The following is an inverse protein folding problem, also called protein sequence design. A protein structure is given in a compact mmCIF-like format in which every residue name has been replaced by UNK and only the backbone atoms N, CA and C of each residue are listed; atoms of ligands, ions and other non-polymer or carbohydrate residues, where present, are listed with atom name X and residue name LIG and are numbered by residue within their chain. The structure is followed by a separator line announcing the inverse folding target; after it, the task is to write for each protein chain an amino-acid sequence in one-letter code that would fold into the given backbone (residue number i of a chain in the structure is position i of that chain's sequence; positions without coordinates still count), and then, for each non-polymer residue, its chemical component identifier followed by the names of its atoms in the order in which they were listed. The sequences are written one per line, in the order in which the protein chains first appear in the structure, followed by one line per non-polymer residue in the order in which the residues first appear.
data_IF_974791276648
#
_entry.id   IF_974791276648
#
_cell.length_a   1.000
_cell.length_b   1.000
_cell.length_c   1.000
_cell.angle_alpha   90.00
_cell.angle_beta   90.00
_cell.angle_gamma   90.00
#
_symmetry.space_group_name_H-M   'P 1'
#
loop_
_entity.id
_entity.type
_entity.pdbx_description
1 polymer ?
#
# COMPACT_ATOMS: atom_id res chain seq x y z
N UNK A 1 -17.47 -21.69 -4.52
CA UNK A 1 -16.94 -22.52 -6.14
C UNK A 1 -18.57 -21.30 -6.94
N UNK A 2 -19.34 -20.67 -6.38
CA UNK A 2 -20.71 -20.32 -6.89
C UNK A 2 -20.71 -19.11 -7.11
N UNK A 3 -19.56 -18.10 -6.35
CA UNK A 3 -19.91 -16.94 -6.54
C UNK A 3 -19.88 -15.95 -8.08
N UNK A 4 -20.47 -15.22 -8.36
CA UNK A 4 -20.41 -15.00 -9.70
C UNK A 4 -20.30 -13.73 -9.70
N UNK A 5 -20.49 -12.36 -8.36
CA UNK A 5 -19.77 -11.82 -8.49
C UNK A 5 -19.40 -11.34 -7.32
N UNK A 6 -17.76 -10.91 -7.34
CA UNK A 6 -16.83 -10.87 -6.29
C UNK A 6 -16.10 -9.21 -6.51
N UNK A 7 -16.21 -8.61 -5.30
CA UNK A 7 -15.58 -7.44 -4.36
C UNK A 7 -14.74 -7.52 -4.11
N UNK A 8 -13.65 -6.48 -4.27
CA UNK A 8 -11.81 -6.54 -3.45
C UNK A 8 -12.07 -4.79 -3.08
N UNK A 9 -11.67 -4.17 -1.78
CA UNK A 9 -11.21 -3.19 -1.67
C UNK A 9 -9.87 -3.12 -0.44
N UNK A 10 -9.00 -2.15 -0.28
CA UNK A 10 -8.39 -2.14 1.02
C UNK A 10 -8.71 -0.68 1.71
N UNK A 11 -7.53 -0.54 1.83
CA UNK A 11 -7.75 0.46 3.10
C UNK A 11 -7.76 2.35 2.06
N UNK A 12 -8.23 3.52 2.23
CA UNK A 12 -8.26 4.77 1.80
C UNK A 12 -7.00 4.94 1.69
N UNK A 13 -6.51 5.66 0.74
CA UNK A 13 -5.16 6.27 0.49
C UNK A 13 -4.41 4.93 0.21
N UNK A 14 -4.54 4.02 -0.73
CA UNK A 14 -4.06 2.75 -0.41
C UNK A 14 -2.40 3.08 -0.95
N UNK A 15 -1.48 2.48 -0.23
CA UNK A 15 -0.57 1.85 -0.37
C UNK A 15 0.03 0.76 -1.35
N UNK A 16 1.36 1.13 -1.28
CA UNK A 16 2.09 -0.47 -2.42
C UNK A 16 1.55 -1.59 -1.85
N UNK A 17 1.45 -2.30 -0.50
CA UNK A 17 0.72 -3.94 0.09
C UNK A 17 -0.65 -3.73 -0.13
N UNK A 18 -1.70 -2.52 -0.11
CA UNK A 18 -2.30 -2.53 -0.27
C UNK A 18 -3.33 -2.17 -2.02
N UNK A 19 -2.37 -2.09 -2.75
CA UNK A 19 -3.21 -2.07 -3.89
C UNK A 19 -2.25 -3.35 -4.59
N UNK A 20 -1.54 -3.70 -4.20
CA UNK A 20 -0.89 -5.02 -5.02
C UNK A 20 -1.87 -6.19 -4.44
N UNK A 21 -2.34 -6.25 -2.99
CA UNK A 21 -3.11 -7.57 -2.81
C UNK A 21 -3.85 -7.55 -3.24
N UNK A 22 -4.86 -6.05 -3.24
CA UNK A 22 -6.19 -6.33 -4.16
C UNK A 22 -6.17 -6.67 -5.68
N UNK A 23 -4.92 -6.56 -6.09
CA UNK A 23 -4.92 -6.42 -7.40
C UNK A 23 -4.26 -8.02 -7.37
N UNK A 24 -3.30 -8.79 -6.75
CA UNK A 24 -3.07 -10.34 -6.63
C UNK A 24 -4.16 -11.51 -6.40
N UNK A 25 -4.92 -10.82 -5.28
CA UNK A 25 -6.18 -11.36 -4.86
C UNK A 25 -7.03 -11.48 -6.17
N UNK A 26 -7.23 -10.17 -6.87
CA UNK A 26 -8.08 -10.22 -8.20
C UNK A 26 -7.76 -11.31 -9.48
N UNK A 27 -6.02 -10.95 -9.67
CA UNK A 27 -5.81 -11.84 -10.79
C UNK A 27 -6.09 -13.03 -10.06
N UNK A 28 -5.54 -14.10 -8.78
CA UNK A 28 -5.77 -14.91 -8.62
C UNK A 28 -7.59 -15.72 -8.63
N UNK A 29 -8.36 -15.14 -8.06
CA UNK A 29 -9.46 -15.14 -7.86
C UNK A 29 -10.33 -15.35 -9.69
N UNK A 30 -9.94 -14.62 -10.65
CA UNK A 30 -9.84 -14.47 -11.81
C UNK A 30 -9.42 -16.46 -12.78
N UNK A 31 -8.23 -16.38 -12.54
CA UNK A 31 -7.87 -17.56 -12.40
C UNK A 31 -8.44 -18.88 -12.35
N UNK A 32 -9.15 -18.95 -10.71
CA UNK A 32 -9.87 -20.03 -10.27
C UNK A 32 -11.00 -19.80 -10.60
N UNK A 33 -12.00 -18.85 -11.23
CA UNK A 33 -13.24 -18.62 -11.05
C UNK A 33 -13.68 -17.93 -12.25
N UNK A 34 -13.31 -18.75 -13.23
CA UNK A 34 -13.37 -17.36 -14.58
C UNK A 34 -14.56 -17.02 -15.39
N UNK A 35 -15.64 -17.36 -14.50
CA UNK A 35 -16.65 -17.25 -14.84
C UNK A 35 -17.32 -15.82 -13.77
N UNK A 36 -16.75 -16.01 -12.73
CA UNK A 36 -16.82 -14.90 -12.16
C UNK A 36 -16.80 -13.50 -12.39
N UNK A 37 -17.25 -11.98 -12.07
CA UNK A 37 -17.28 -10.80 -12.26
C UNK A 37 -16.37 -10.06 -11.17
N UNK A 38 -15.18 -10.35 -10.87
CA UNK A 38 -13.78 -9.16 -9.97
C UNK A 38 -14.03 -8.41 -10.36
N UNK A 39 -14.21 -7.33 -9.64
CA UNK A 39 -13.83 -5.97 -9.61
C UNK A 39 -13.27 -5.32 -8.16
N UNK A 40 -12.12 -4.58 -8.31
CA UNK A 40 -11.10 -3.93 -7.22
C UNK A 40 -11.85 -2.32 -7.33
N UNK A 41 -12.16 -2.24 -6.46
CA UNK A 41 -12.50 -0.73 -5.78
C UNK A 41 -11.50 -0.27 -4.98
N UNK A 42 -10.54 0.92 -4.94
CA UNK A 42 -9.91 1.72 -4.44
C UNK A 42 -10.17 3.23 -4.43
N UNK A 43 -9.59 4.01 -3.82
CA UNK A 43 -9.38 5.20 -4.30
C UNK A 43 -8.08 5.42 -5.09
N UNK A 44 -8.14 6.39 -5.64
CA UNK A 44 -7.41 6.65 -7.11
C UNK A 44 -5.83 6.04 -6.41
N UNK A 45 -5.23 4.94 -6.89
CA UNK A 45 -3.23 4.45 -6.70
C UNK A 45 -2.60 5.69 -7.13
N UNK A 46 -1.62 5.88 -6.79
CA UNK A 46 -0.41 6.20 -7.23
C UNK A 46 -0.15 5.67 -8.57
N UNK A 47 0.67 6.55 -9.33
CA UNK A 47 0.79 6.09 -10.78
C UNK A 47 1.69 5.20 -10.85
N UNK A 48 2.87 5.47 -10.11
CA UNK A 48 4.06 4.58 -10.02
C UNK A 48 3.33 2.70 -9.83
N UNK A 49 2.21 2.77 -9.69
CA UNK A 49 1.58 0.89 -9.60
C UNK A 49 0.95 0.63 -10.90
N UNK A 50 1.29 1.68 -12.14
CA UNK A 50 0.68 1.33 -13.03
C UNK A 50 0.97 0.48 -14.27
N UNK A 51 2.36 -0.33 -13.95
CA UNK A 51 2.66 -1.42 -14.60
C UNK A 51 2.29 -2.53 -14.32
N UNK A 52 1.73 -2.46 -13.24
CA UNK A 52 0.55 -3.71 -12.80
C UNK A 52 -0.18 -3.91 -13.12
N UNK A 53 -0.26 -5.40 -13.48
CA UNK A 53 -1.55 -5.91 -14.32
C UNK A 53 -2.99 -5.75 -13.87
N UNK A 54 -4.13 -5.21 -14.22
CA UNK A 54 -5.16 -4.54 -13.77
C UNK A 54 -5.39 -3.90 -13.10
N UNK A 55 -4.13 -2.79 -13.25
CA UNK A 55 -4.31 -1.18 -12.32
C UNK A 55 -4.99 -0.46 -13.25
N UNK A 56 -5.17 0.16 -14.61
CA UNK A 56 -5.87 0.49 -14.95
C UNK A 56 -7.59 0.01 -14.79
N UNK A 57 -8.17 -1.25 -14.44
CA UNK A 57 -9.82 -1.74 -14.39
C UNK A 57 -9.71 -1.09 -12.83
N UNK A 58 -8.65 -0.88 -12.20
CA UNK A 58 -9.30 -0.25 -10.85
C UNK A 58 -10.43 0.81 -10.57
N UNK A 59 -11.47 0.21 -9.80
CA UNK A 59 -13.01 1.28 -10.25
C UNK A 59 -12.65 2.50 -8.99
N UNK A 60 -12.42 3.51 -9.48
CA UNK A 60 -12.01 4.94 -8.51
C UNK A 60 -13.15 5.65 -8.26
N UNK A 61 -13.96 5.58 -8.47
CA UNK A 61 -15.78 6.47 -8.93
C UNK A 61 -16.70 5.96 -8.18
N UNK A 62 -16.22 3.78 -7.40
CA UNK A 62 -17.31 3.26 -6.88
C UNK A 62 -18.81 3.58 -7.61
N UNK A 63 -18.94 3.71 -8.70
CA UNK A 63 -20.05 3.28 -9.33
C UNK A 63 -20.90 1.84 -9.86
N UNK A 64 -20.81 0.96 -8.79
CA UNK A 64 -21.50 -0.09 -9.36
C UNK A 64 -22.59 -0.42 -8.36
N UNK A 65 -23.98 -0.76 -9.08
CA UNK A 65 -25.55 -0.42 -7.96
C UNK A 65 -25.34 -2.28 -7.89
N UNK A 66 -24.57 -2.95 -8.32
CA UNK A 66 -25.47 -4.45 -8.08
C UNK A 66 -24.46 -5.28 -6.72
N UNK A 67 -25.26 -5.59 -5.93
CA UNK A 67 -24.59 -6.47 -4.72
C UNK A 67 -23.23 -7.65 -5.06
N UNK A 68 -22.51 -7.69 -3.86
CA UNK A 68 -21.29 -8.75 -4.52
C UNK A 68 -22.05 -10.29 -3.87
N UNK A 69 -21.72 -11.49 -4.22
CA UNK A 69 -21.81 -12.71 -3.43
C UNK A 69 -20.91 -12.56 -2.69
N UNK A 70 -19.45 -11.72 -2.79
CA UNK A 70 -18.42 -12.53 -1.99
C UNK A 70 -17.64 -10.65 -1.68
N UNK A 71 -17.29 -9.90 -0.75
CA UNK A 71 -16.75 -8.90 -0.92
C UNK A 71 -15.36 -9.15 0.16
N UNK A 72 -13.80 -9.07 -0.10
CA UNK A 72 -12.63 -9.35 0.45
C UNK A 72 -12.49 -7.62 0.44
N UNK A 73 -11.98 -7.62 2.09
CA UNK A 73 -11.32 -6.23 2.75
C UNK A 73 -10.02 -6.41 2.79
N UNK A 74 -8.97 -5.88 2.07
CA UNK A 74 -7.21 -6.01 1.83
C UNK A 74 -6.57 -5.56 2.97
N UNK A 75 -5.64 -5.74 3.77
CA UNK A 75 -4.56 -5.00 4.14
C UNK A 75 -5.28 -4.53 4.74
N UNK A 76 -6.35 -4.10 5.88
CA UNK A 76 -6.90 -3.15 6.34
C UNK A 76 -8.23 -3.66 7.42
N UNK A 77 -8.64 -2.79 8.11
CA UNK A 77 -10.24 -3.33 9.11
C UNK A 77 -11.29 -2.56 7.82
N UNK A 78 -12.52 -3.15 7.98
CA UNK A 78 -13.34 -2.71 7.17
C UNK A 78 -13.95 -1.54 8.04
N UNK A 79 -13.28 -0.33 8.53
CA UNK A 79 -13.56 0.61 8.49
C UNK A 79 -13.04 1.38 8.48
N UNK A 80 -12.00 0.97 7.41
CA UNK A 80 -10.71 1.92 6.79
C UNK A 80 -11.25 2.06 5.38
N UNK A 81 -12.11 1.11 4.39
CA UNK A 81 -12.48 0.80 3.08
C UNK A 81 -13.27 1.99 2.36
N UNK A 82 -13.47 2.91 3.36
CA UNK A 82 -13.80 4.40 2.48
C UNK A 82 -15.40 3.82 1.80
N UNK A 83 -15.55 4.48 0.29
CA UNK A 83 -17.09 4.34 -0.14
C UNK A 83 -16.74 3.33 -0.44
N UNK A 84 -16.18 1.99 -0.24
CA UNK A 84 -16.63 0.71 -0.17
C UNK A 84 -17.10 -0.28 0.61
N UNK A 85 -17.24 0.55 2.11
CA UNK A 85 -18.07 0.28 2.97
C UNK A 85 -19.71 -0.51 2.65
N UNK A 86 -20.32 0.34 1.49
CA UNK A 86 -21.53 0.37 0.76
C UNK A 86 -21.91 -0.83 0.02
N UNK A 87 -20.90 -1.33 -0.29
CA UNK A 87 -20.47 -2.86 -1.05
C UNK A 87 -20.50 -4.23 -0.13
N UNK A 88 -19.38 -3.67 1.02
CA UNK A 88 -18.96 -4.72 2.03
C UNK A 88 -20.34 -4.93 2.75
N UNK A 89 -20.87 -3.67 3.30
CA UNK A 89 -22.23 -4.14 4.29
C UNK A 89 -23.14 -5.34 3.47
N UNK A 90 -23.59 -5.00 2.08
CA UNK A 90 -24.91 -5.42 1.47
C UNK A 90 -24.51 -6.97 0.20
N UNK A 91 -22.73 -7.11 0.99
CA UNK A 91 -22.44 -8.17 0.64
C UNK A 91 -22.96 -9.19 1.26
N UNK A 92 -22.93 -10.65 0.66
CA UNK A 92 -23.67 -11.51 1.32
C UNK A 92 -22.60 -12.43 2.15
N UNK A 93 -21.43 -12.50 1.85
CA UNK A 93 -19.92 -13.31 2.52
C UNK A 93 -18.85 -11.95 2.35
N UNK A 94 -18.39 -12.34 3.92
CA UNK A 94 -17.40 -10.72 4.00
C UNK A 94 -16.08 -11.80 4.09
N UNK A 95 -14.95 -11.65 3.98
CA UNK A 95 -13.85 -11.87 3.79
C UNK A 95 -13.04 -10.44 4.16
N UNK A 96 -12.20 -10.49 5.34
CA UNK A 96 -10.43 -9.82 5.90
C UNK A 96 -9.79 -11.01 5.39
N UNK A 97 -8.60 -10.17 5.15
CA UNK A 97 -7.40 -10.75 5.28
C UNK A 97 -6.17 -9.56 5.33
N UNK A 98 -5.75 -9.53 6.08
CA UNK A 98 -4.60 -8.69 7.14
C UNK A 98 -3.75 -8.64 7.97
N UNK A 99 -2.87 -7.72 8.02
CA UNK A 99 -1.31 -8.34 8.86
C UNK A 99 -1.25 -7.34 9.92
N UNK A 100 -2.18 -6.23 9.89
CA UNK A 100 -1.97 -5.11 11.18
C UNK A 100 -2.38 -5.69 12.33
N UNK A 101 -1.91 -5.69 13.29
CA UNK A 101 -1.61 -5.77 14.99
C UNK A 101 -3.39 -5.21 15.31
N UNK A 102 -3.47 -3.87 14.86
CA UNK A 102 -4.93 -3.21 14.87
C UNK A 102 -6.00 -3.54 14.29
N UNK A 103 -6.08 -4.62 13.30
CA UNK A 103 -7.21 -4.99 12.87
C UNK A 103 -8.13 -5.91 13.95
N UNK A 104 -9.29 -6.00 13.95
CA UNK A 104 -10.49 -6.63 14.81
C UNK A 104 -11.22 -7.64 14.39
N UNK A 105 -10.97 -7.44 12.77
CA UNK A 105 -11.88 -8.37 11.88
C UNK A 105 -12.91 -7.64 11.60
N UNK A 106 -13.84 -8.55 10.88
CA UNK A 106 -15.25 -8.07 10.95
C UNK A 106 -16.24 -8.91 10.84
N UNK A 107 -17.36 -8.77 10.94
CA UNK A 107 -18.51 -9.68 10.29
C UNK A 107 -18.24 -11.10 9.46
N UNK A 108 -17.67 -12.08 9.24
CA UNK A 108 -17.99 -12.93 8.33
C UNK A 108 -16.28 -13.78 8.82
N UNK A 109 -15.30 -14.23 7.50
CA UNK A 109 -14.56 -14.81 7.67
C UNK A 109 -12.76 -13.63 8.10
N UNK A 110 -11.51 -13.80 8.78
CA UNK A 110 -10.83 -13.17 9.16
C UNK A 110 -9.60 -14.40 8.85
N UNK A 111 -8.61 -13.71 8.34
CA UNK A 111 -7.03 -14.20 7.82
C UNK A 111 -6.34 -13.47 8.44
N UNK A 112 -6.32 -12.83 9.89
CA UNK A 112 -5.82 -11.73 10.22
C UNK A 112 -4.15 -12.23 10.93
N UNK A 113 -3.09 -11.75 10.40
CA UNK A 113 -1.97 -12.62 10.66
C UNK A 113 -1.02 -11.47 11.13
N UNK A 114 -0.54 -10.86 12.23
CA UNK A 114 0.15 -9.63 12.35
C UNK A 114 1.90 -9.97 12.62
N UNK A 115 2.37 -11.30 12.40
CA UNK A 115 3.59 -11.92 12.63
C UNK A 115 4.10 -11.89 11.13
N UNK A 116 3.48 -11.25 9.85
CA UNK A 116 4.20 -11.59 8.71
C UNK A 116 4.34 -9.58 8.23
N UNK A 117 5.28 -9.84 7.05
CA UNK A 117 5.78 -8.08 7.38
C UNK A 117 4.85 -7.60 5.96
N UNK A 118 4.19 -8.17 5.03
CA UNK A 118 2.99 -7.95 4.30
C UNK A 118 1.51 -8.94 3.84
N UNK A 119 0.51 -8.33 3.50
CA UNK A 119 -0.34 -8.84 3.14
C UNK A 119 -0.58 -9.42 2.13
N UNK A 120 0.67 -8.99 1.67
CA UNK A 120 0.77 -10.22 -0.29
C UNK A 120 1.55 -11.26 0.14
N UNK A 121 2.65 -11.59 1.67
CA UNK A 121 3.05 -12.53 2.33
C UNK A 121 1.56 -13.51 2.36
N UNK A 122 0.67 -13.19 3.03
CA UNK A 122 -0.72 -13.97 3.26
C UNK A 122 -1.56 -14.55 2.02
N UNK A 123 -1.71 -13.73 1.16
CA UNK A 123 -1.62 -14.23 -0.53
C UNK A 123 -0.79 -14.96 -1.11
N UNK A 124 0.00 -14.77 -0.72
CA UNK A 124 1.77 -15.90 -1.78
C UNK A 124 1.01 -17.20 -0.62
N UNK A 125 1.28 -17.33 0.71
CA UNK A 125 0.57 -18.44 0.98
C UNK A 125 -0.90 -19.00 1.02
N UNK A 126 -1.67 -18.51 0.21
CA UNK A 126 -3.06 -19.08 0.02
C UNK A 126 -3.05 -19.29 -1.27
N UNK A 127 -1.70 -18.96 -2.79
CA UNK A 127 -2.23 -19.48 -3.71
C UNK A 127 -1.82 -20.48 -4.15
N UNK A 128 -2.24 -21.55 -4.81
CA UNK A 128 -1.80 -22.50 -5.48
C UNK A 128 -0.60 -22.28 -6.57
N UNK A 129 0.53 -22.87 -6.15
CA UNK A 129 1.62 -22.45 -6.66
C UNK A 129 1.46 -22.80 -8.23
N UNK A 130 0.35 -23.49 -9.06
CA UNK A 130 0.09 -23.72 -10.52
C UNK A 130 0.08 -22.87 -10.87
N UNK A 131 -0.71 -21.64 -10.15
CA UNK A 131 -1.61 -20.60 -10.81
C UNK A 131 -0.26 -19.82 -10.46
N UNK A 132 0.92 -19.51 -9.86
CA UNK A 132 1.65 -18.40 -9.87
C UNK A 132 2.08 -18.35 -11.19
N UNK A 133 2.30 -16.93 -11.75
CA UNK A 133 2.50 -16.50 -13.07
C UNK A 133 3.61 -15.45 -12.42
N UNK A 134 4.10 -14.90 -14.08
CA UNK A 134 4.58 -13.87 -13.59
C UNK A 134 4.22 -12.78 -13.27
N UNK A 135 3.10 -12.25 -13.86
CA UNK A 135 2.19 -10.86 -13.49
C UNK A 135 1.68 -10.64 -11.91
N UNK A 136 1.31 -12.07 -11.17
CA UNK A 136 1.34 -12.43 -9.87
C UNK A 136 2.24 -12.53 -9.08
N UNK A 137 3.33 -12.93 -9.55
CA UNK A 137 4.87 -12.35 -8.46
C UNK A 137 5.33 -10.97 -8.87
N UNK A 138 5.10 -10.59 -10.00
CA UNK A 138 5.68 -9.18 -9.77
C UNK A 138 4.64 -8.35 -8.46
N UNK A 139 3.15 -8.31 -9.25
CA UNK A 139 2.55 -7.79 -7.78
C UNK A 139 2.69 -7.99 -6.23
N UNK A 140 3.05 -9.28 -6.30
CA UNK A 140 2.77 -9.88 -4.70
C UNK A 140 4.54 -9.32 -4.34
N UNK A 141 5.50 -9.63 -5.10
CA UNK A 141 6.36 -8.60 -4.90
C UNK A 141 6.78 -7.36 -4.71
N UNK A 142 5.83 -6.76 -5.28
CA UNK A 142 5.80 -5.33 -5.07
C UNK A 142 4.99 -4.75 -3.76
N UNK A 143 4.51 -5.30 -3.85
CA UNK A 143 2.98 -5.18 -2.21
C UNK A 143 4.41 -5.80 -1.28
N UNK A 144 5.60 -6.84 -0.74
CA UNK A 144 6.27 -7.51 -0.14
C UNK A 144 7.24 -6.06 -0.11
N UNK A 145 8.05 -5.58 -0.51
CA UNK A 145 9.25 -4.81 -0.75
C UNK A 145 8.18 -3.43 0.13
N UNK A 146 7.15 -2.74 -0.45
CA UNK A 146 7.06 -1.96 -0.12
C UNK A 146 6.54 -1.78 1.72
N UNK A 147 5.96 -2.91 2.23
CA UNK A 147 5.71 -2.97 3.73
C UNK A 147 7.54 -3.07 4.37
N UNK A 148 7.68 -3.74 3.87
CA UNK A 148 9.27 -4.44 3.82
C UNK A 148 10.32 -3.44 4.07
N UNK A 149 10.33 -2.23 3.70
CA UNK A 149 11.13 -1.09 3.03
C UNK A 149 12.48 -1.70 2.19
N UNK A 150 12.15 -2.11 1.13
CA UNK A 150 13.36 -3.71 0.58
C UNK A 150 13.68 -4.36 0.95
N UNK A 151 13.16 -5.01 2.28
CA UNK A 151 13.50 -6.37 3.18
C UNK A 151 14.48 -5.56 4.71
N UNK A 152 14.39 -4.17 4.63
CA UNK A 152 15.37 -3.42 5.64
C UNK A 152 14.18 -3.11 6.84
N UNK A 153 12.93 -3.81 6.93
CA UNK A 153 12.55 -3.12 8.07
C UNK A 153 12.25 -4.39 9.14
N UNK A 154 12.49 -4.27 10.53
CA UNK A 154 12.11 -5.31 11.64
C UNK A 154 11.07 -6.15 11.33
N UNK A 155 10.23 -6.23 10.72
CA UNK A 155 8.78 -7.19 9.99
C UNK A 155 9.10 -8.21 9.01
N UNK A 156 10.52 -7.90 8.54
CA UNK A 156 11.08 -9.06 7.58
C UNK A 156 11.58 -10.25 8.13
N UNK A 157 11.24 -11.25 7.67
CA UNK A 157 11.82 -12.44 8.50
C UNK A 157 12.62 -13.32 7.41
N UNK A 158 13.12 -14.57 7.86
CA UNK A 158 13.45 -15.13 7.29
C UNK A 158 12.30 -15.62 5.78
N UNK A 159 11.18 -16.45 6.14
CA UNK A 159 10.41 -16.51 5.15
C UNK A 159 9.85 -15.13 4.61
N UNK A 160 9.77 -14.21 4.71
CA UNK A 160 9.82 -12.96 3.59
C UNK A 160 10.70 -12.80 2.97
N UNK A 161 12.20 -13.63 3.10
CA UNK A 161 13.12 -13.22 1.97
C UNK A 161 13.15 -14.43 1.31
N UNK A 162 12.27 -15.71 1.09
CA UNK A 162 12.25 -17.17 1.08
C UNK A 162 11.18 -16.81 -0.16
N UNK A 163 10.23 -16.20 0.37
CA UNK A 163 8.93 -15.05 -0.89
C UNK A 163 9.55 -14.32 -1.59
N UNK A 164 9.93 -13.98 -1.60
CA UNK A 164 11.18 -12.62 -2.02
C UNK A 164 11.71 -13.25 -3.54
N UNK A 165 12.68 -14.28 -2.69
CA UNK A 165 13.77 -14.73 -3.61
C UNK A 165 12.64 -16.17 -4.63
N UNK A 166 11.89 -16.57 -4.46
CA UNK A 166 10.85 -17.21 -5.03
C UNK A 166 10.34 -16.25 -5.94
N UNK A 167 9.13 -15.19 -5.72
CA UNK A 167 8.82 -14.17 -6.74
C UNK A 167 9.58 -13.97 -7.69
N UNK A 168 11.13 -13.40 -7.28
CA UNK A 168 11.96 -13.09 -8.41
C UNK A 168 12.52 -13.92 -9.45
N UNK A 169 12.20 -15.46 -8.79
CA UNK A 169 12.23 -16.65 -9.94
C UNK A 169 11.35 -16.88 -11.32
N UNK A 170 10.52 -15.60 -11.30
CA UNK A 170 9.30 -15.51 -12.51
C UNK A 170 9.75 -14.22 -13.42
N UNK A 171 11.08 -14.12 -12.89
CA UNK A 171 12.08 -13.59 -14.41
C UNK A 171 11.62 -12.03 -14.61
N UNK A 172 10.65 -11.25 -13.96
CA UNK A 172 10.37 -9.62 -14.24
C UNK A 172 11.63 -8.94 -13.28
N UNK A 173 11.82 -7.85 -14.10
CA UNK A 173 12.99 -6.74 -13.90
C UNK A 173 12.54 -6.16 -12.17
N UNK A 174 12.97 -6.83 -11.38
CA UNK A 174 12.85 -6.79 -10.26
C UNK A 174 13.93 -5.47 -9.66
N UNK A 175 15.12 -5.05 -9.98
CA UNK A 175 15.16 -3.96 -9.89
C UNK A 175 15.02 -2.50 -10.17
N UNK A 176 14.48 -2.46 -11.37
CA UNK A 176 13.69 -1.96 -12.06
C UNK A 176 12.65 -1.32 -11.41
N UNK A 177 12.08 -2.27 -10.60
CA UNK A 177 10.50 -1.66 -10.39
C UNK A 177 11.26 -1.38 -8.76
N UNK A 178 11.70 -1.69 -8.07
CA UNK A 178 12.18 -1.21 -7.01
C UNK A 178 12.69 -0.14 -6.94
N UNK A 179 13.94 0.56 -8.32
CA UNK A 179 13.89 1.69 -8.66
C UNK A 179 12.88 2.51 -8.89
N UNK A 180 11.67 2.19 -9.66
CA UNK A 180 10.19 3.24 -10.22
C UNK A 180 9.43 3.25 -9.18
N UNK A 181 9.17 2.31 -8.13
CA UNK A 181 8.14 2.36 -7.27
C UNK A 181 8.43 2.82 -5.87
N UNK A 182 9.87 2.73 -5.32
CA UNK A 182 10.01 2.79 -4.05
C UNK A 182 10.89 4.19 -3.77
N UNK A 183 12.02 4.17 -5.13
CA UNK A 183 13.25 5.33 -4.53
C UNK A 183 12.64 5.86 -5.79
N UNK A 184 12.32 6.17 -6.72
CA UNK A 184 11.74 7.52 -7.63
C UNK A 184 11.10 8.28 -7.28
N UNK A 185 11.22 9.33 -7.55
CA UNK A 185 10.90 10.52 -6.88
C UNK A 185 10.83 12.19 -8.00
N UNK A 186 9.74 12.62 -8.01
CA UNK A 186 9.55 13.87 -9.07
C UNK A 186 10.36 14.83 -9.05
N UNK A 187 11.20 15.58 -9.57
CA UNK A 187 11.95 16.69 -9.69
C UNK A 187 10.99 17.72 -8.21
N UNK A 188 9.81 18.23 -8.16
CA UNK A 188 8.99 18.46 -7.03
C UNK A 188 9.34 18.04 -5.80
N UNK A 189 8.81 16.16 -5.90
CA UNK A 189 9.40 15.73 -4.38
C UNK A 189 10.93 15.65 -3.99
N UNK A 190 11.80 15.91 -4.85
CA UNK A 190 13.15 16.04 -4.93
C UNK A 190 13.46 17.49 -3.96
N UNK A 191 13.20 18.32 -5.14
CA UNK A 191 13.37 19.63 -4.50
C UNK A 191 12.81 20.01 -2.86
N UNK A 192 11.62 20.18 -2.37
CA UNK A 192 10.57 20.01 -1.23
C UNK A 192 11.28 19.06 -0.25
N UNK A 193 11.55 18.08 -0.39
CA UNK A 193 12.32 17.19 0.58
C UNK A 193 13.90 17.48 0.64
N UNK A 194 15.16 18.12 -0.41
CA UNK A 194 15.69 18.88 -0.37
C UNK A 194 15.83 20.50 0.87
N UNK A 195 14.78 21.03 0.65
CA UNK A 195 14.24 22.06 1.33
C UNK A 195 14.21 21.87 2.89
N UNK A 196 13.52 20.74 3.17
CA UNK A 196 12.45 20.52 4.56
C UNK A 196 14.11 19.80 5.36
N UNK A 197 15.03 19.17 4.73
CA UNK A 197 16.17 18.75 4.96
C UNK A 197 17.44 19.90 5.32
N UNK A 198 17.45 20.79 4.53
CA UNK A 198 17.97 21.99 5.17
C UNK A 198 17.90 22.54 6.07
N UNK A 199 16.56 22.97 6.03
CA UNK A 199 15.92 23.56 6.98
C UNK A 199 15.25 23.12 8.25
N UNK A 200 16.04 22.09 8.71
CA UNK A 200 15.21 20.51 9.58
C UNK A 200 16.17 21.40 10.93
N UNK A 201 16.12 21.43 12.00
CA UNK A 201 16.35 21.92 13.38
C UNK A 201 16.76 20.47 14.39
N UNK A 202 18.15 20.46 14.37
CA UNK A 202 18.05 19.34 15.50
C UNK A 202 18.00 19.99 17.11
N UNK A 203 17.52 19.67 17.95
CA UNK A 203 17.44 19.55 19.54
C UNK A 203 17.51 18.63 20.44
N UNK A 204 17.57 18.76 21.57
CA UNK A 204 17.81 17.70 22.47
C UNK A 204 19.13 16.73 22.16
N UNK A 205 20.50 17.25 22.46
CA UNK A 205 21.79 17.43 21.98
C UNK A 205 21.74 16.62 20.35
N UNK A 206 20.91 16.84 19.84
CA UNK A 206 21.52 16.48 18.49
C UNK A 206 20.18 14.93 17.93
N UNK A 207 19.91 14.42 19.08
CA UNK A 207 18.89 13.36 19.16
C UNK A 207 17.66 12.87 18.57
N UNK A 208 17.04 14.57 18.56
CA UNK A 208 15.60 15.03 17.75
C UNK A 208 16.10 15.54 16.78
N UNK A 209 15.48 16.11 15.66
CA UNK A 209 14.75 16.64 14.83
C UNK A 209 13.76 17.05 13.92
N UNK A 210 13.52 18.24 13.72
CA UNK A 210 12.32 18.56 13.28
C UNK A 210 12.31 19.29 11.99
N UNK A 211 11.16 19.45 11.11
CA UNK A 211 11.24 20.11 9.62
C UNK A 211 9.70 20.36 9.80
N UNK A 212 9.57 21.49 9.33
CA UNK A 212 7.99 22.12 9.03
C UNK A 212 8.54 22.99 7.73
N UNK A 213 7.36 22.21 6.85
CA UNK A 213 6.92 22.84 5.29
C UNK A 213 5.72 24.09 5.67
N UNK A 214 5.70 25.32 5.43
CA UNK A 214 5.04 26.45 5.26
C UNK A 214 4.21 26.01 3.99
N UNK A 215 2.78 27.16 3.82
CA UNK A 215 2.24 26.66 2.84
C UNK A 215 2.60 27.88 1.51
N UNK A 216 3.74 28.99 1.89
CA UNK A 216 4.59 29.63 0.96
C UNK A 216 5.38 28.64 -0.05
N UNK A 217 6.23 27.72 0.75
CA UNK A 217 6.73 26.84 0.41
C UNK A 217 6.55 25.77 -0.52
N UNK A 218 5.72 25.20 0.10
CA UNK A 218 4.68 24.03 -1.29
C UNK A 218 3.93 24.98 -1.92
N UNK A 219 3.71 26.36 -1.82
CA UNK A 219 3.38 27.02 -3.63
C UNK A 219 4.53 26.95 -4.38
N UNK A 220 5.67 27.54 -3.73
CA UNK A 220 6.86 28.05 -4.35
C UNK A 220 7.32 26.53 -5.23
N UNK A 221 7.52 25.46 -4.83
CA UNK A 221 7.33 24.09 -5.45
C UNK A 221 6.35 23.58 -6.64
N UNK A 222 4.95 24.20 -5.79
CA UNK A 222 4.32 23.56 -7.21
C UNK A 222 3.86 21.90 -6.11
N UNK A 223 4.10 22.26 -5.05
CA UNK A 223 3.68 20.54 -4.37
C UNK A 223 2.44 20.70 -3.42
N UNK A 224 1.67 19.22 -3.59
CA UNK A 224 1.30 18.87 -3.15
C UNK A 224 1.21 17.88 -2.08
N UNK A 225 0.34 18.01 -0.76
CA UNK A 225 0.61 16.57 0.42
C UNK A 225 1.53 15.20 0.23
N UNK A 226 0.75 14.95 -1.12
CA UNK A 226 1.28 13.62 -1.42
C UNK A 226 2.89 13.75 -2.26
N UNK A 227 3.06 15.01 -2.00
CA UNK A 227 4.78 15.19 -2.79
C UNK A 227 5.68 15.23 -1.43
N UNK A 228 5.16 15.34 -0.31
CA UNK A 228 5.95 15.31 1.29
C UNK A 228 6.25 14.13 1.54
N UNK A 229 5.74 13.03 1.08
CA UNK A 229 6.02 11.40 1.25
C UNK A 229 7.40 11.24 1.19
N UNK A 230 7.97 10.31 2.47
CA UNK A 230 9.08 10.02 2.82
C UNK A 230 10.10 11.22 3.57
N UNK A 231 9.47 12.33 3.28
CA UNK A 231 10.38 13.31 4.29
C UNK A 231 10.80 13.00 5.74
N UNK A 232 9.88 12.59 6.44
CA UNK A 232 9.97 11.65 8.38
C UNK A 232 10.94 11.21 7.94
N UNK A 233 10.94 9.86 6.97
CA UNK A 233 12.21 9.30 7.02
C UNK A 233 13.65 9.43 6.86
N UNK A 234 13.53 10.45 5.64
CA UNK A 234 14.70 10.84 5.38
C UNK A 234 15.57 11.54 6.76
N UNK A 235 14.89 12.37 7.35
CA UNK A 235 14.74 12.60 8.95
C UNK A 235 15.15 11.93 9.69
N UNK A 236 14.68 10.95 9.65
CA UNK A 236 15.37 9.63 10.57
C UNK A 236 16.36 9.11 10.45
N UNK A 237 17.02 8.92 9.08
CA UNK A 237 17.70 8.30 8.84
C UNK A 237 18.90 8.57 8.89
N UNK A 238 18.74 10.66 9.71
CA UNK A 238 20.24 11.34 9.91
C UNK A 238 21.24 10.11 10.99
N UNK A 239 22.11 10.35 11.21
CA UNK A 239 23.12 9.26 12.34
C UNK A 239 22.75 10.14 13.40
N UNK A 240 22.65 9.69 14.36
CA UNK A 240 22.76 10.11 15.45
C UNK A 240 21.19 10.67 16.28
N UNK A 241 20.33 10.32 15.25
CA UNK A 241 18.96 11.15 15.12
C UNK A 241 17.93 9.74 15.73
N UNK A 242 17.23 9.94 16.92
CA UNK A 242 16.01 8.69 17.72
C UNK A 242 14.81 8.95 17.27
N UNK A 243 14.64 10.35 16.77
CA UNK A 243 13.33 11.19 16.61
C UNK A 243 13.29 11.85 15.38
N UNK A 244 12.55 11.74 14.83
CA UNK A 244 12.24 12.42 13.47
C UNK A 244 10.35 13.23 13.77
N UNK A 245 10.56 14.79 13.57
CA UNK A 245 8.91 15.30 13.47
C UNK A 245 9.32 15.95 12.57
N UNK A 246 7.62 15.83 11.46
CA UNK A 246 8.32 16.66 9.91
C UNK A 246 6.37 16.87 10.14
N UNK A 247 6.78 18.23 10.00
CA UNK A 247 5.12 18.98 9.64
C UNK A 247 4.67 20.05 8.28
N UNK A 248 3.85 20.10 8.05
CA UNK A 248 3.58 20.55 7.12
C UNK A 248 2.01 21.78 7.38
N UNK A 249 2.33 22.73 6.72
CA UNK A 249 1.13 23.95 7.47
C UNK A 249 -0.46 23.54 6.22
N UNK A 250 -1.39 23.11 6.82
CA UNK A 250 -2.78 22.73 6.05
C UNK A 250 -3.70 24.37 6.10
N UNK A 251 -3.37 25.26 7.07
CA UNK A 251 -4.07 26.22 7.46
C UNK A 251 -3.83 27.58 8.15
N UNK A 252 -4.21 28.37 8.37
CA UNK A 252 -4.15 29.49 9.23
C UNK A 252 -3.70 29.00 10.82
N UNK A 253 -2.15 28.61 11.27
CA UNK A 253 -1.80 28.11 12.02
C UNK A 253 -2.39 26.55 12.56
N UNK A 254 -2.47 26.27 11.51
CA UNK A 254 -3.03 24.52 11.32
C UNK A 254 -2.15 23.81 10.60
N UNK A 255 -1.21 22.63 11.32
CA UNK A 255 -0.53 22.22 10.33
C UNK A 255 -0.93 20.08 10.90
N UNK A 256 -0.65 19.54 9.85
CA UNK A 256 -0.67 17.76 10.18
C UNK A 256 1.08 17.62 10.13
N UNK A 257 0.89 16.38 11.50
CA UNK A 257 2.46 16.17 11.60
C UNK A 257 2.44 15.06 11.27
#
# INVERSE_FOLDING_TARGET
KDAKRIGISGHIRPDGDCVCACLSMCMYLRKCLPKAQVKVFLEKPADIFRELKGFDEIDSEFGDEEPFDVFFVMDCGADRIGDAEKYFRDAKKKINIDHHVTNKGCEGLNHIVPDVGATCELIYDMIDPGMLDRDLAMALYVGIIHDTGIFQYSNTTPATMERGAKLISYGFDFPRLIQETFYQKSYIQSNIMGRALLESIRFMDGRCVVSCVDRKTMQFYDAEPDDLDGIVNQLRNIRGVDCAIFMYQTGVLEYKV
#
